data_IF_896129704698
#
_entry.id   IF_896129704698
#
_cell.length_a   1.000
_cell.length_b   1.000
_cell.length_c   1.000
_cell.angle_alpha   90.00
_cell.angle_beta   90.00
_cell.angle_gamma   90.00
#
_symmetry.space_group_name_H-M   'P 1'
#
loop_
_entity.id
_entity.type
_entity.pdbx_description
1 polymer ?
#
# COMPACT_ATOMS: atom_id res chain seq x y z
N UNK A 1 11.14 -60.83 -49.40
CA UNK A 1 9.89 -59.49 -49.19
C UNK A 1 10.77 -58.92 -49.09
N UNK A 2 10.97 -58.00 -49.25
CA UNK A 2 11.81 -56.23 -48.52
C UNK A 2 10.17 -55.73 -48.18
N UNK A 3 10.51 -55.11 -46.64
CA UNK A 3 9.45 -53.90 -46.52
C UNK A 3 9.93 -53.01 -46.88
N UNK A 4 9.25 -52.75 -47.54
CA UNK A 4 8.83 -50.62 -47.86
C UNK A 4 8.87 -49.82 -46.54
N UNK A 5 9.62 -49.11 -46.28
CA UNK A 5 9.48 -47.89 -44.90
C UNK A 5 8.85 -47.19 -45.38
N UNK A 6 7.41 -46.91 -44.94
CA UNK A 6 6.41 -46.01 -45.07
C UNK A 6 7.09 -45.21 -45.35
N UNK A 7 6.76 -43.94 -46.44
CA UNK A 7 6.93 -42.45 -46.30
C UNK A 7 6.34 -41.76 -45.45
N UNK A 8 7.06 -40.76 -44.38
CA UNK A 8 6.43 -40.18 -43.04
C UNK A 8 5.31 -39.18 -44.31
N UNK A 9 4.30 -38.75 -43.78
CA UNK A 9 3.28 -38.29 -44.29
C UNK A 9 3.19 -36.72 -43.38
N UNK A 10 3.89 -35.65 -43.86
CA UNK A 10 3.89 -34.42 -43.00
C UNK A 10 2.19 -33.52 -42.53
N UNK A 11 2.28 -33.81 -41.86
CA UNK A 11 1.13 -33.34 -40.78
C UNK A 11 0.75 -32.07 -41.78
N UNK A 12 -0.26 -32.20 -42.66
CA UNK A 12 -0.36 -30.69 -43.18
C UNK A 12 -1.38 -29.71 -42.63
N UNK A 13 -1.51 -29.96 -41.44
CA UNK A 13 -2.29 -29.16 -40.55
C UNK A 13 -2.46 -27.54 -40.22
N UNK A 14 -1.39 -27.24 -41.22
CA UNK A 14 -1.12 -25.59 -41.21
C UNK A 14 -1.24 -25.23 -42.49
N UNK A 15 -2.15 -24.32 -42.81
CA UNK A 15 -1.58 -23.48 -43.76
C UNK A 15 -0.81 -22.71 -43.98
N UNK A 16 -0.40 -22.55 -45.35
CA UNK A 16 1.14 -21.31 -45.61
C UNK A 16 0.54 -20.32 -45.66
N UNK A 17 2.06 -19.29 -45.94
CA UNK A 17 1.42 -17.72 -44.94
C UNK A 17 0.54 -17.14 -46.56
N UNK A 18 1.06 -17.99 -48.42
CA UNK A 18 0.72 -17.98 -48.58
C UNK A 18 -0.68 -18.29 -49.52
N UNK A 19 -1.26 -18.95 -48.36
CA UNK A 19 -2.92 -19.60 -48.56
C UNK A 19 -3.41 -18.61 -48.13
N UNK A 20 -4.78 -18.45 -49.36
CA UNK A 20 -5.84 -17.80 -48.93
C UNK A 20 -6.88 -17.83 -47.75
N UNK A 21 -6.58 -19.11 -47.35
CA UNK A 21 -7.64 -19.23 -46.38
C UNK A 21 -6.93 -19.21 -44.95
N UNK A 22 -5.83 -18.87 -45.04
CA UNK A 22 -4.95 -18.76 -44.02
C UNK A 22 -5.42 -17.21 -43.08
N UNK A 23 -6.05 -17.48 -42.15
CA UNK A 23 -6.25 -15.90 -41.50
C UNK A 23 -5.24 -15.52 -40.44
N UNK A 24 -4.19 -16.17 -40.53
CA UNK A 24 -3.18 -15.60 -39.63
C UNK A 24 -2.23 -15.16 -40.83
N UNK A 25 -2.01 -15.43 -42.11
CA UNK A 25 -1.46 -15.01 -43.20
C UNK A 25 -0.97 -13.40 -43.01
N UNK A 26 -1.69 -12.40 -42.95
CA UNK A 26 -1.15 -10.73 -42.79
C UNK A 26 -0.39 -10.66 -41.31
N UNK A 27 -0.71 -11.70 -40.52
CA UNK A 27 0.42 -11.18 -39.06
C UNK A 27 1.66 -11.82 -39.60
N UNK A 28 1.59 -13.18 -40.00
CA UNK A 28 2.79 -13.95 -40.36
C UNK A 28 3.99 -13.11 -41.39
N UNK A 29 2.73 -12.30 -42.62
CA UNK A 29 3.45 -11.25 -43.12
C UNK A 29 4.42 -10.22 -42.15
N UNK A 30 3.85 -9.70 -41.59
CA UNK A 30 4.04 -8.14 -40.62
C UNK A 30 5.23 -8.54 -39.72
N UNK A 31 4.98 -10.16 -38.88
CA UNK A 31 6.48 -10.83 -38.35
C UNK A 31 7.62 -11.07 -39.55
N UNK A 32 7.47 -11.03 -40.20
CA UNK A 32 8.58 -10.93 -41.79
C UNK A 32 9.65 -9.95 -41.81
N UNK A 33 8.57 -8.69 -41.85
CA UNK A 33 8.76 -7.81 -42.39
C UNK A 33 9.65 -6.75 -40.67
N UNK A 34 8.96 -7.31 -39.93
CA UNK A 34 9.55 -7.06 -38.75
C UNK A 34 11.02 -7.20 -37.98
N UNK A 35 11.26 -8.31 -38.78
CA UNK A 35 12.95 -8.72 -39.07
C UNK A 35 13.66 -8.23 -39.98
N UNK A 36 13.48 -7.28 -40.97
CA UNK A 36 14.02 -7.14 -41.99
C UNK A 36 14.78 -5.60 -41.34
N UNK A 37 16.11 -5.73 -41.65
CA UNK A 37 16.80 -4.40 -41.17
C UNK A 37 16.79 -3.23 -42.18
N UNK A 38 15.63 -2.60 -41.98
CA UNK A 38 15.42 -1.07 -42.83
C UNK A 38 16.78 -0.56 -42.53
N UNK A 39 16.77 0.26 -43.66
CA UNK A 39 17.90 1.10 -43.62
C UNK A 39 17.25 2.36 -42.85
N UNK A 40 18.31 3.09 -42.18
CA UNK A 40 17.64 4.61 -40.82
C UNK A 40 17.11 5.60 -42.38
N UNK A 41 15.78 5.45 -41.94
CA UNK A 41 15.31 7.03 -42.80
C UNK A 41 15.98 8.46 -42.82
N UNK A 42 16.50 9.14 -42.19
CA UNK A 42 17.07 9.82 -42.03
C UNK A 42 19.10 9.48 -41.35
N UNK A 43 19.82 10.77 -41.84
CA UNK A 43 20.84 10.59 -41.08
C UNK A 43 21.04 11.16 -40.05
N UNK A 44 19.97 11.72 -39.79
CA UNK A 44 20.08 12.60 -38.30
C UNK A 44 19.60 11.54 -36.81
N UNK A 45 20.87 11.50 -36.25
CA UNK A 45 20.67 10.89 -34.98
C UNK A 45 19.91 11.45 -33.97
N UNK A 46 18.86 10.43 -33.64
CA UNK A 46 18.43 10.80 -32.56
C UNK A 46 18.82 11.56 -31.52
N UNK A 47 18.48 12.92 -31.04
CA UNK A 47 19.90 13.21 -29.48
C UNK A 47 19.40 12.03 -28.60
N UNK A 48 20.58 12.56 -27.81
CA UNK A 48 20.39 11.01 -27.05
C UNK A 48 19.31 11.43 -25.77
N UNK A 49 18.96 11.11 -24.75
CA UNK A 49 17.78 10.66 -23.94
C UNK A 49 18.73 12.18 -22.49
N UNK A 50 19.64 11.50 -22.01
CA UNK A 50 20.11 12.65 -21.28
C UNK A 50 20.89 14.00 -22.32
N UNK A 51 20.97 13.97 -23.31
CA UNK A 51 21.21 15.38 -23.77
C UNK A 51 19.45 16.26 -23.95
N UNK A 52 18.64 15.44 -24.36
CA UNK A 52 17.62 16.59 -24.11
C UNK A 52 17.15 16.38 -22.81
N UNK A 53 17.31 15.99 -22.02
CA UNK A 53 16.93 16.28 -20.49
C UNK A 53 17.99 17.27 -20.26
N UNK A 54 19.02 17.45 -20.69
CA UNK A 54 20.03 18.82 -20.63
C UNK A 54 19.53 20.18 -21.02
N UNK A 55 19.11 20.16 -22.22
CA UNK A 55 18.66 20.98 -23.16
C UNK A 55 17.39 21.83 -22.40
N UNK A 56 16.37 20.44 -21.79
CA UNK A 56 15.57 20.88 -20.80
C UNK A 56 15.72 21.73 -19.62
N UNK A 57 16.51 21.07 -19.23
CA UNK A 57 17.17 21.94 -17.50
C UNK A 57 17.96 22.91 -17.98
N UNK A 58 18.22 22.89 -19.02
CA UNK A 58 19.34 24.81 -19.66
C UNK A 58 17.98 25.68 -19.48
N UNK A 59 16.90 25.15 -20.35
CA UNK A 59 15.58 25.71 -20.72
C UNK A 59 15.19 26.04 -18.72
N UNK A 60 14.58 25.11 -18.22
CA UNK A 60 14.66 25.55 -16.92
C UNK A 60 15.28 26.13 -15.92
N UNK A 61 16.76 26.00 -16.26
CA UNK A 61 17.82 26.76 -15.13
C UNK A 61 17.27 28.39 -15.88
N UNK A 62 16.53 28.98 -16.56
CA UNK A 62 16.46 30.38 -16.94
C UNK A 62 15.02 30.46 -16.05
N UNK A 63 14.49 29.55 -14.87
CA UNK A 63 14.19 30.40 -14.07
C UNK A 63 14.58 31.63 -13.27
N UNK A 64 13.83 32.64 -13.09
CA UNK A 64 14.26 33.65 -12.65
C UNK A 64 15.04 33.91 -11.49
N UNK A 65 16.57 33.90 -12.01
CA UNK A 65 17.23 33.73 -11.06
C UNK A 65 17.07 34.55 -9.46
N UNK A 66 16.04 35.70 -9.71
CA UNK A 66 15.48 36.66 -8.54
C UNK A 66 14.51 35.66 -7.61
N UNK A 67 13.67 34.24 -8.41
CA UNK A 67 12.95 33.35 -7.39
C UNK A 67 13.81 32.24 -6.82
N UNK A 68 15.38 32.24 -7.54
CA UNK A 68 16.06 31.38 -6.72
C UNK A 68 16.90 31.53 -5.47
N UNK A 69 16.96 33.30 -5.70
CA UNK A 69 17.45 34.59 -4.17
C UNK A 69 16.34 34.28 -3.54
N UNK A 70 15.07 34.84 -3.79
CA UNK A 70 13.84 34.63 -2.82
C UNK A 70 13.37 33.35 -2.37
N UNK A 71 14.31 31.78 -2.46
CA UNK A 71 13.57 31.03 -1.75
C UNK A 71 14.52 30.58 -1.32
N UNK A 72 16.36 30.95 -1.49
CA UNK A 72 16.99 31.00 -0.32
C UNK A 72 17.12 32.13 0.78
N UNK A 73 16.89 33.42 0.13
CA UNK A 73 16.37 34.10 1.69
C UNK A 73 15.51 33.72 2.51
N UNK A 74 14.59 32.96 2.13
CA UNK A 74 13.30 32.09 2.97
C UNK A 74 14.17 31.08 3.79
N UNK A 75 14.72 30.22 2.97
CA UNK A 75 15.04 28.98 3.84
C UNK A 75 15.95 29.89 5.06
N UNK A 76 16.96 30.88 4.70
CA UNK A 76 17.66 31.71 5.59
C UNK A 76 16.95 32.35 7.15
N UNK A 77 15.89 32.91 6.73
CA UNK A 77 14.86 33.04 7.76
C UNK A 77 14.38 32.22 8.64
N UNK A 78 13.86 31.26 8.22
CA UNK A 78 13.61 29.93 8.73
C UNK A 78 14.62 29.21 9.94
N UNK A 79 15.90 29.39 9.35
CA UNK A 79 16.75 29.11 10.24
C UNK A 79 17.46 29.83 10.71
N UNK A 80 16.92 31.17 11.03
CA UNK A 80 17.26 32.06 11.96
C UNK A 80 16.46 32.43 13.05
N UNK A 81 14.80 32.14 12.34
CA UNK A 81 13.33 31.80 13.93
C UNK A 81 13.76 30.36 14.29
N UNK A 82 14.06 29.47 13.56
CA UNK A 82 13.84 28.53 14.42
C UNK A 82 15.31 28.31 15.04
N UNK A 83 16.45 29.02 15.50
CA UNK A 83 17.78 28.78 15.84
C UNK A 83 17.37 30.18 17.22
N UNK A 84 16.77 30.89 17.07
CA UNK A 84 15.90 31.79 18.04
C UNK A 84 15.14 30.97 18.78
N UNK A 85 14.46 29.88 18.46
CA UNK A 85 13.45 29.16 19.05
C UNK A 85 14.25 28.06 19.99
N UNK A 86 15.26 27.71 19.78
CA UNK A 86 16.66 27.02 20.41
C UNK A 86 16.00 25.04 19.51
N UNK A 87 15.52 25.43 18.31
CA UNK A 87 15.45 24.26 17.14
C UNK A 87 16.93 24.49 16.34
N UNK A 88 18.02 23.61 17.24
CA UNK A 88 19.09 23.18 16.58
C UNK A 88 18.85 21.96 14.66
N UNK A 89 19.99 22.16 14.48
CA UNK A 89 19.97 21.69 12.57
C UNK A 89 20.82 20.56 13.53
N UNK A 90 20.35 19.03 13.12
CA UNK A 90 21.05 17.84 13.23
C UNK A 90 22.17 18.10 12.63
N UNK A 91 23.63 17.00 12.53
CA UNK A 91 24.69 17.07 12.57
C UNK A 91 24.61 16.27 10.62
N UNK A 92 23.79 15.68 10.87
CA UNK A 92 23.82 14.75 9.22
C UNK A 92 22.91 15.47 8.25
N UNK A 93 21.95 16.42 9.14
CA UNK A 93 20.57 16.77 8.21
C UNK A 93 21.41 17.96 7.11
N UNK A 94 20.55 17.45 5.58
CA UNK A 94 20.64 19.07 5.45
C UNK A 94 19.51 19.72 5.20
N UNK A 95 19.90 21.29 4.66
CA UNK A 95 18.71 22.27 5.44
C UNK A 95 17.58 22.51 4.78
N UNK A 96 17.43 21.67 3.62
CA UNK A 96 16.40 21.43 3.46
C UNK A 96 15.08 20.47 4.07
N UNK A 97 16.07 19.50 4.49
CA UNK A 97 15.21 18.56 5.73
C UNK A 97 14.68 19.13 7.03
N UNK A 98 15.76 19.86 7.32
CA UNK A 98 15.63 20.46 8.78
C UNK A 98 14.42 21.97 8.78
N UNK A 99 14.49 23.17 7.31
CA UNK A 99 13.29 23.38 7.37
C UNK A 99 12.02 22.79 6.98
N UNK A 100 12.28 21.53 6.15
CA UNK A 100 10.93 21.05 6.47
C UNK A 100 10.16 20.10 7.47
N UNK A 101 11.07 20.07 8.20
CA UNK A 101 10.89 19.47 9.81
C UNK A 101 10.21 20.68 10.80
N UNK A 102 10.72 21.77 10.88
CA UNK A 102 10.48 22.75 11.28
C UNK A 102 9.02 23.34 10.68
N UNK A 103 8.58 23.21 9.61
CA UNK A 103 7.62 23.80 8.68
C UNK A 103 6.68 22.35 9.43
N UNK A 104 6.64 21.51 8.69
CA UNK A 104 6.30 20.14 9.86
C UNK A 104 5.62 20.26 11.43
N UNK A 105 6.32 21.06 11.99
CA UNK A 105 6.11 20.87 13.57
C UNK A 105 5.52 22.61 13.80
N UNK A 106 5.63 23.44 13.27
CA UNK A 106 4.88 24.75 12.90
C UNK A 106 3.47 23.93 12.69
N UNK A 107 3.12 23.71 11.52
CA UNK A 107 2.00 23.31 11.09
C UNK A 107 1.15 22.22 12.45
N UNK A 108 1.86 21.09 12.60
CA UNK A 108 1.35 20.41 13.57
C UNK A 108 0.95 21.59 15.27
N UNK A 109 1.84 22.39 15.70
CA UNK A 109 0.99 23.40 16.63
C UNK A 109 0.56 24.19 16.40
N UNK A 110 -0.26 24.88 15.05
CA UNK A 110 -0.91 25.96 14.51
C UNK A 110 -2.50 24.87 14.48
N UNK A 111 -2.30 24.17 13.72
CA UNK A 111 -3.16 22.61 13.93
C UNK A 111 -3.58 22.28 15.55
N UNK A 112 -3.05 21.75 16.31
CA UNK A 112 -3.10 21.58 17.60
C UNK A 112 -3.94 22.72 18.08
N UNK A 113 -3.11 24.38 18.31
CA UNK A 113 -4.22 25.66 18.80
C UNK A 113 -5.73 25.32 18.02
N UNK A 114 -6.02 25.50 16.60
CA UNK A 114 -6.92 25.51 16.33
C UNK A 114 -7.76 24.64 16.64
N UNK A 115 -7.85 23.29 17.03
CA UNK A 115 -8.40 22.03 17.09
C UNK A 115 -8.82 22.47 19.00
N UNK A 116 -8.12 23.07 19.53
CA UNK A 116 -8.50 23.56 21.04
C UNK A 116 -9.23 24.79 20.90
N UNK A 117 -9.06 26.01 20.17
CA UNK A 117 -9.87 26.80 19.81
C UNK A 117 -11.67 26.32 19.46
N UNK A 118 -11.57 25.28 18.56
CA UNK A 118 -12.59 24.83 18.54
C UNK A 118 -13.22 24.19 19.47
N UNK A 119 -12.86 23.40 20.34
CA UNK A 119 -13.04 22.86 21.32
C UNK A 119 -13.68 23.77 22.36
N UNK A 120 -13.30 24.68 22.95
CA UNK A 120 -13.65 26.17 23.91
C UNK A 120 -14.73 26.44 23.05
N UNK A 121 -14.64 26.65 22.19
CA UNK A 121 -16.08 27.41 21.40
C UNK A 121 -17.16 26.87 22.01
N UNK A 122 -16.73 25.61 21.45
CA UNK A 122 -17.72 24.39 21.57
C UNK A 122 -18.70 24.18 23.08
N UNK A 123 -17.71 24.49 23.83
CA UNK A 123 -17.63 23.97 25.49
C UNK A 123 -18.42 25.65 25.75
N UNK A 124 -17.93 26.73 25.63
CA UNK A 124 -18.81 27.96 25.58
C UNK A 124 -20.42 27.93 25.14
N UNK A 125 -20.38 27.56 23.49
CA UNK A 125 -21.88 27.07 23.41
C UNK A 125 -23.30 25.89 23.99
N UNK A 126 -21.95 25.11 25.11
CA UNK A 126 -22.63 24.66 25.83
C UNK A 126 -23.33 25.08 26.85
N UNK A 127 -22.15 25.61 27.83
CA UNK A 127 -22.43 26.94 28.72
C UNK A 127 -23.90 27.73 28.79
N UNK A 128 -23.61 28.37 27.14
CA UNK A 128 -24.45 29.45 27.23
C UNK A 128 -26.12 28.47 26.80
N UNK A 129 -26.09 27.23 26.35
CA UNK A 129 -27.42 26.21 26.30
C UNK A 129 -27.96 25.76 27.36
N UNK A 130 -26.82 25.66 28.34
CA UNK A 130 -27.13 25.40 29.95
C UNK A 130 -27.75 26.36 30.72
N UNK A 131 -27.11 27.78 30.30
CA UNK A 131 -27.69 28.99 31.05
C UNK A 131 -29.05 29.40 30.13
N UNK A 132 -29.20 29.08 29.57
CA UNK A 132 -30.32 29.45 28.85
C UNK A 132 -31.87 28.19 29.57
N UNK A 133 -31.42 27.31 29.45
CA UNK A 133 -32.16 26.09 30.02
C UNK A 133 -32.27 26.03 31.50
N UNK A 134 -31.36 26.59 32.07
CA UNK A 134 -31.42 27.04 33.39
C UNK A 134 -32.64 28.03 33.84
N UNK A 135 -32.68 29.26 33.15
CA UNK A 135 -33.61 30.64 32.70
C UNK A 135 -34.80 30.33 32.30
N UNK A 136 -34.99 28.51 31.21
CA UNK A 136 -35.93 28.40 31.22
C UNK A 136 -36.91 27.68 32.34
N UNK A 137 -36.03 26.68 32.80
CA UNK A 137 -36.66 26.24 33.94
C UNK A 137 -36.72 26.77 34.75
N UNK A 138 -36.29 27.80 35.43
CA UNK A 138 -36.64 28.52 36.47
C UNK A 138 -37.63 29.55 36.04
N UNK A 139 -38.46 29.97 34.68
CA UNK A 139 -39.63 30.63 34.15
C UNK A 139 -40.64 29.58 34.21
N UNK A 140 -40.76 28.12 33.77
CA UNK A 140 -41.62 27.22 33.53
C UNK A 140 -41.64 26.45 35.54
N UNK A 141 -41.17 26.79 36.34
CA UNK A 141 -41.39 27.00 37.79
C UNK A 141 -41.92 27.50 38.53
N UNK A 142 -42.62 28.89 37.71
CA UNK A 142 -43.82 29.65 38.29
C UNK A 142 -44.91 29.42 37.28
N UNK A 143 -45.02 29.07 36.45
CA UNK A 143 -45.93 28.80 36.00
C UNK A 143 -46.69 27.24 35.45
N UNK A 144 -46.00 26.15 36.45
CA UNK A 144 -46.51 25.03 36.60
C UNK A 144 -47.84 24.85 37.64
N UNK A 145 -48.82 26.22 38.02
CA UNK A 145 -49.52 25.69 38.84
C UNK A 145 -51.36 26.14 38.04
N UNK A 146 -51.07 26.11 37.10
CA UNK A 146 -52.35 25.50 36.16
C UNK A 146 -52.47 25.14 34.73
N UNK A 147 -53.31 24.26 34.53
CA UNK A 147 -54.02 23.98 33.27
C UNK A 147 -53.82 22.49 33.05
N UNK A 148 -54.76 21.73 33.16
CA UNK A 148 -54.81 20.41 32.42
C UNK A 148 -55.00 20.24 30.70
N UNK A 149 -54.87 19.72 30.57
CA UNK A 149 -55.53 18.48 29.16
C UNK A 149 -55.45 19.07 27.64
N UNK A 150 -54.84 18.59 26.87
CA UNK A 150 -55.56 18.36 25.38
C UNK A 150 -54.92 16.97 25.00
N UNK A 151 -55.04 15.85 24.18
CA UNK A 151 -55.51 15.00 23.39
C UNK A 151 -55.33 15.63 22.10
N UNK A 152 -54.40 14.99 20.64
CA UNK A 152 -54.96 14.90 19.58
C UNK A 152 -53.72 14.51 18.75
N UNK A 153 -53.18 13.60 18.21
CA UNK A 153 -53.67 12.27 17.24
C UNK A 153 -53.66 12.38 15.50
N UNK A 154 -52.86 11.59 15.23
CA UNK A 154 -52.67 11.67 13.23
C UNK A 154 -51.85 11.05 13.38
N UNK A 155 -52.09 10.15 12.27
CA UNK A 155 -51.51 8.57 11.61
C UNK A 155 -50.37 8.72 10.73
N UNK A 156 -49.26 8.03 10.10
CA UNK A 156 -48.98 6.96 9.04
C UNK A 156 -48.96 7.79 7.77
N UNK A 157 -47.54 7.63 6.91
CA UNK A 157 -47.99 6.71 5.74
C UNK A 157 -46.51 5.92 5.40
N UNK A 158 -47.48 4.54 4.58
CA UNK A 158 -46.82 3.37 4.43
C UNK A 158 -45.89 3.79 2.68
N UNK A 159 -44.82 2.98 2.97
CA UNK A 159 -43.61 2.56 2.26
C UNK A 159 -44.36 2.05 0.83
N UNK A 160 -42.76 2.45 -0.23
CA UNK A 160 -43.18 2.03 -1.50
C UNK A 160 -41.42 1.11 -1.37
N UNK A 161 -41.25 -0.10 -1.93
CA UNK A 161 -39.78 -0.81 -1.70
C UNK A 161 -38.79 -0.72 -3.07
N UNK A 162 -37.36 -0.87 -2.49
CA UNK A 162 -37.17 -2.63 -3.64
C UNK A 162 -35.86 -3.22 -2.48
N UNK A 163 -35.58 -4.42 -2.31
CA UNK A 163 -34.94 -5.56 -2.44
C UNK A 163 -33.23 -5.40 -1.77
N UNK A 164 -32.63 -5.92 -1.33
CA UNK A 164 -32.37 -7.68 -0.67
C UNK A 164 -31.95 -8.37 -0.10
N UNK A 165 -31.81 -9.12 1.09
CA UNK A 165 -30.97 -10.13 1.70
C UNK A 165 -30.24 -9.20 2.39
N UNK A 166 -31.16 -9.26 3.87
CA UNK A 166 -30.41 -9.77 5.45
C UNK A 166 -31.21 -10.25 6.33
N UNK A 167 -31.99 -11.01 6.36
CA UNK A 167 -33.58 -11.40 7.01
C UNK A 167 -33.35 -11.78 8.22
N UNK A 168 -32.15 -12.10 8.74
CA UNK A 168 -32.00 -12.88 10.42
C UNK A 168 -31.37 -12.54 11.47
N UNK A 169 -30.97 -11.45 11.13
CA UNK A 169 -30.92 -10.05 12.05
C UNK A 169 -31.54 -9.05 11.88
N UNK A 170 -32.43 -8.69 11.65
CA UNK A 170 -33.72 -8.02 11.94
C UNK A 170 -35.32 -8.46 12.60
N UNK A 171 -35.18 -9.32 12.81
CA UNK A 171 -36.65 -9.88 13.90
C UNK A 171 -36.83 -9.99 15.06
N UNK A 172 -35.51 -9.36 15.58
CA UNK A 172 -34.88 -9.14 17.27
C UNK A 172 -35.50 -7.73 16.93
N UNK A 173 -35.22 -6.42 16.22
CA UNK A 173 -35.28 -5.05 16.33
C UNK A 173 -36.33 -4.63 15.92
N UNK A 174 -37.68 -4.98 16.09
CA UNK A 174 -38.78 -4.41 15.57
C UNK A 174 -39.53 -4.45 16.52
N UNK A 175 -38.97 -4.89 17.96
CA UNK A 175 -39.83 -4.76 19.36
C UNK A 175 -39.13 -3.94 20.17
N UNK A 176 -37.89 -3.35 20.44
CA UNK A 176 -37.41 -2.67 21.11
C UNK A 176 -37.42 -0.99 20.55
N UNK A 177 -37.84 -0.05 21.59
CA UNK A 177 -38.58 1.19 21.21
C UNK A 177 -37.33 2.01 20.72
N UNK A 178 -37.22 3.29 20.41
CA UNK A 178 -36.35 3.99 19.96
C UNK A 178 -35.52 4.58 21.29
N UNK A 179 -35.90 4.42 22.44
CA UNK A 179 -35.16 4.60 23.65
C UNK A 179 -34.31 3.41 24.20
N UNK A 180 -34.73 2.09 23.51
CA UNK A 180 -34.29 1.27 24.08
C UNK A 180 -32.96 1.02 23.01
N UNK A 181 -33.27 0.51 21.83
CA UNK A 181 -32.28 1.23 20.79
C UNK A 181 -30.65 2.33 20.68
N UNK A 182 -31.10 3.34 21.63
CA UNK A 182 -29.87 4.21 22.22
C UNK A 182 -29.12 3.93 23.27
N UNK A 183 -29.64 3.23 24.55
CA UNK A 183 -29.67 2.71 25.46
C UNK A 183 -28.71 1.38 24.78
N UNK A 184 -28.93 0.70 23.84
CA UNK A 184 -28.02 -0.42 23.77
C UNK A 184 -27.02 0.11 23.13
N UNK A 185 -27.28 1.27 22.26
CA UNK A 185 -25.82 1.69 21.19
C UNK A 185 -24.77 2.32 22.36
N UNK A 186 -25.13 3.05 23.34
CA UNK A 186 -24.39 3.74 24.37
C UNK A 186 -23.94 2.58 25.24
N UNK A 187 -24.89 1.37 25.36
CA UNK A 187 -24.05 -0.03 26.38
C UNK A 187 -22.95 -0.21 25.50
N UNK A 188 -23.35 -1.07 23.63
CA UNK A 188 -21.95 -0.75 22.88
C UNK A 188 -20.85 -0.64 23.05
N UNK A 189 -21.19 0.56 23.02
CA UNK A 189 -19.97 2.12 22.37
C UNK A 189 -19.38 1.93 24.01
N UNK A 190 -19.81 1.78 25.04
CA UNK A 190 -18.93 1.62 26.96
C UNK A 190 -18.26 0.36 26.31
N UNK A 191 -18.79 -0.67 25.60
CA UNK A 191 -18.26 -1.81 26.16
C UNK A 191 -17.08 -2.06 25.19
N UNK A 192 -17.29 -1.42 24.01
CA UNK A 192 -15.91 -1.09 22.94
C UNK A 192 -14.56 -0.12 23.60
N UNK A 193 -15.55 0.80 24.27
CA UNK A 193 -14.44 1.78 25.11
C UNK A 193 -13.32 1.10 26.09
N UNK A 194 -14.10 0.28 27.31
CA UNK A 194 -14.01 -0.54 27.56
C UNK A 194 -12.10 -2.25 27.53
N UNK A 195 -12.97 -2.04 25.68
CA UNK A 195 -11.66 -3.30 25.14
C UNK A 195 -10.67 -2.19 24.80
N UNK A 196 -10.93 -1.38 24.21
CA UNK A 196 -10.01 -0.51 24.15
C UNK A 196 -9.21 0.19 24.66
N UNK A 197 -9.53 0.25 26.09
CA UNK A 197 -8.64 1.08 27.24
C UNK A 197 -7.98 -0.52 28.11
N UNK A 198 -8.45 -1.55 27.93
CA UNK A 198 -7.74 -2.85 28.58
C UNK A 198 -6.28 -3.05 27.22
N UNK A 199 -7.06 -2.81 26.04
CA UNK A 199 -5.79 -2.60 25.11
C UNK A 199 -4.88 -1.66 25.50
N UNK A 200 -5.16 -0.20 25.52
CA UNK A 200 -4.29 0.57 25.55
C UNK A 200 -3.70 0.37 27.19
N UNK A 201 -4.36 -0.12 28.34
CA UNK A 201 -3.64 -0.23 29.39
C UNK A 201 -2.49 -1.38 29.20
N UNK A 202 -2.76 -2.31 28.43
CA UNK A 202 -1.53 -3.42 27.69
C UNK A 202 -0.21 -2.54 26.99
N UNK A 203 -0.64 -1.61 26.70
CA UNK A 203 0.18 -0.77 25.79
C UNK A 203 1.28 0.21 26.27
N UNK A 204 0.75 0.75 27.34
CA UNK A 204 1.45 1.67 28.30
C UNK A 204 2.71 0.95 29.40
N UNK A 205 3.94 1.01 28.14
CA UNK A 205 5.21 0.73 28.70
C UNK A 205 5.48 2.28 29.38
N UNK A 206 6.26 1.74 30.55
CA UNK A 206 6.60 3.07 31.67
C UNK A 206 7.57 3.36 30.65
N UNK A 207 8.05 4.93 30.95
CA UNK A 207 8.61 5.59 30.47
C UNK A 207 10.25 5.32 31.00
N UNK A 208 10.90 4.35 30.09
CA UNK A 208 12.02 3.89 31.33
C UNK A 208 12.32 1.96 30.93
N UNK A 209 11.20 1.58 31.29
CA UNK A 209 11.41 0.13 30.73
C UNK A 209 11.84 -0.47 29.27
N UNK A 210 12.74 -0.54 29.54
CA UNK A 210 13.76 -0.96 28.51
C UNK A 210 13.50 -2.73 27.94
N UNK A 211 12.65 -3.31 27.31
CA UNK A 211 12.77 -4.41 26.48
C UNK A 211 14.41 -4.37 25.37
N UNK A 212 15.35 -4.39 26.30
CA UNK A 212 16.93 -4.95 25.89
C UNK A 212 16.96 -5.93 25.36
N UNK A 213 15.96 -6.97 25.38
CA UNK A 213 16.09 -8.38 24.82
C UNK A 213 14.58 -8.65 24.13
N UNK A 214 15.45 -8.70 23.17
CA UNK A 214 14.02 -9.77 22.35
C UNK A 214 13.31 -10.77 22.74
N UNK A 215 11.72 -10.75 23.04
CA UNK A 215 10.52 -11.50 23.56
C UNK A 215 11.55 -12.57 23.59
N UNK A 216 11.60 -13.93 24.70
CA UNK A 216 12.35 -14.88 24.45
C UNK A 216 10.88 -15.89 23.85
N UNK A 217 11.00 -16.71 22.92
CA UNK A 217 9.88 -17.62 22.64
C UNK A 217 10.14 -18.67 22.93
N UNK A 218 9.26 -19.27 23.77
CA UNK A 218 9.10 -20.49 24.87
C UNK A 218 8.55 -22.04 24.21
N UNK A 219 9.00 -22.78 23.86
CA UNK A 219 8.23 -24.24 23.62
C UNK A 219 8.01 -23.89 21.89
N UNK A 220 7.06 -24.73 20.92
CA UNK A 220 6.54 -25.00 20.14
C UNK A 220 7.33 -23.58 18.95
N UNK A 221 7.07 -22.63 19.24
CA UNK A 221 7.38 -21.00 18.59
C UNK A 221 8.62 -20.89 18.82
N UNK A 222 9.80 -21.19 19.28
CA UNK A 222 11.16 -21.12 19.78
C UNK A 222 11.67 -21.90 18.39
N UNK A 223 11.27 -22.97 17.96
CA UNK A 223 11.63 -24.35 17.22
C UNK A 223 11.46 -23.71 15.64
N UNK A 224 10.28 -22.83 15.76
CA UNK A 224 9.77 -21.62 14.50
C UNK A 224 10.81 -20.76 14.20
N UNK A 225 10.79 -19.75 14.95
CA UNK A 225 11.40 -18.39 15.10
C UNK A 225 12.86 -18.42 15.18
N UNK A 226 13.59 -19.62 15.54
CA UNK A 226 14.62 -19.43 16.05
C UNK A 226 15.74 -19.81 15.11
N UNK A 227 16.53 -19.00 14.67
CA UNK A 227 17.42 -19.30 13.38
C UNK A 227 18.40 -20.41 13.45
N UNK A 228 18.90 -20.93 14.43
CA UNK A 228 19.75 -22.07 14.90
C UNK A 228 19.03 -23.67 15.19
N UNK A 229 18.08 -23.19 15.19
CA UNK A 229 16.85 -24.39 15.64
C UNK A 229 15.45 -24.57 14.19
N UNK A 230 15.91 -23.85 13.56
CA UNK A 230 14.60 -24.20 12.55
C UNK A 230 15.09 -25.21 11.40
N UNK A 231 14.56 -25.94 11.11
CA UNK A 231 14.90 -26.94 9.73
C UNK A 231 15.33 -26.29 8.72
N UNK A 232 16.50 -26.55 8.12
CA UNK A 232 16.69 -25.88 6.70
C UNK A 232 15.33 -25.64 5.63
N UNK A 233 14.82 -24.67 5.30
CA UNK A 233 13.85 -24.81 4.35
C UNK A 233 12.29 -24.67 5.10
N UNK A 234 12.68 -24.93 6.40
CA UNK A 234 10.96 -24.67 6.83
C UNK A 234 10.90 -23.43 7.48
N UNK A 235 11.52 -21.80 7.06
CA UNK A 235 10.83 -20.94 7.44
C UNK A 235 10.08 -20.27 6.66
N UNK A 236 8.71 -20.18 7.63
CA UNK A 236 7.63 -19.43 7.34
C UNK A 236 7.92 -17.79 7.57
N UNK A 237 8.86 -17.36 6.58
CA UNK A 237 8.97 -15.49 6.87
C UNK A 237 8.14 -15.33 7.42
N UNK A 238 8.07 -14.00 8.01
CA UNK A 238 6.70 -13.45 8.78
C UNK A 238 6.32 -12.59 7.36
N UNK A 239 7.01 -11.91 6.40
CA UNK A 239 6.79 -11.23 4.75
C UNK A 239 6.10 -12.54 4.25
N UNK A 240 5.95 -14.07 4.30
CA UNK A 240 5.51 -14.96 3.62
C UNK A 240 4.02 -15.28 4.18
N UNK A 241 3.83 -15.33 5.49
CA UNK A 241 2.27 -15.09 6.51
C UNK A 241 2.03 -13.90 5.97
N UNK A 242 2.40 -12.89 6.20
CA UNK A 242 1.68 -11.37 5.64
C UNK A 242 1.41 -11.75 4.07
N UNK A 243 2.34 -11.77 3.64
CA UNK A 243 1.60 -11.86 2.21
C UNK A 243 0.60 -12.72 1.51
N UNK A 244 0.64 -14.14 2.24
CA UNK A 244 -0.22 -15.38 2.02
C UNK A 244 -1.88 -14.72 2.41
N UNK A 245 -2.13 -13.89 3.61
CA UNK A 245 -3.26 -13.28 4.42
C UNK A 245 -3.96 -11.79 2.80
N UNK A 246 -3.22 -11.29 2.47
CA UNK A 246 -3.65 -10.43 1.42
C UNK A 246 -3.73 -10.80 -0.05
N UNK A 247 -3.48 -11.90 -0.59
CA UNK A 247 -3.74 -12.46 -1.95
C UNK A 247 -3.81 -14.09 -2.00
N UNK A 248 -5.33 -14.35 -2.49
CA UNK A 248 -5.86 -15.89 -2.69
C UNK A 248 -5.56 -15.82 -3.76
N UNK A 249 -5.07 -14.86 -4.88
CA UNK A 249 -4.97 -14.85 -6.11
C UNK A 249 -3.48 -15.74 -6.96
N UNK A 250 -3.82 -17.06 -6.71
CA UNK A 250 -2.39 -17.53 -7.35
C UNK A 250 -2.03 -16.88 -8.96
N UNK A 251 -1.25 -16.36 -8.90
CA UNK A 251 -0.77 -16.25 -10.10
C UNK A 251 0.81 -17.86 -10.62
N UNK A 252 -0.18 -17.86 -11.44
CA UNK A 252 0.57 -19.17 -12.22
C UNK A 252 1.77 -18.24 -12.70
N UNK A 253 3.19 -17.91 -12.14
CA UNK A 253 4.01 -17.96 -12.99
C UNK A 253 4.46 -18.56 -14.05
N UNK A 254 3.98 -18.36 -15.81
CA UNK A 254 4.95 -18.62 -15.88
C UNK A 254 6.09 -19.72 -16.28
N UNK A 255 6.69 -21.07 -15.84
CA UNK A 255 7.51 -21.94 -15.92
C UNK A 255 7.80 -22.06 -17.58
N UNK A 256 8.41 -20.51 -17.53
CA UNK A 256 9.28 -20.54 -18.45
C UNK A 256 10.52 -21.35 -18.16
N UNK A 257 10.59 -22.67 -18.63
CA UNK A 257 11.87 -23.22 -18.92
C UNK A 257 12.81 -22.26 -19.46
N UNK A 258 13.75 -21.81 -19.07
CA UNK A 258 14.90 -20.60 -19.16
C UNK A 258 15.37 -21.87 -20.54
N UNK A 259 14.85 -21.32 -21.88
CA UNK A 259 15.57 -21.44 -23.55
C UNK A 259 17.42 -21.28 -22.63
N UNK A 260 18.22 -22.49 -22.51
CA UNK A 260 19.49 -21.96 -22.83
C UNK A 260 19.76 -21.45 -24.07
N UNK A 261 20.15 -20.38 -23.67
CA UNK A 261 20.63 -19.57 -24.89
C UNK A 261 21.62 -20.67 -26.08
N UNK A 262 22.06 -20.62 -27.39
CA UNK A 262 22.49 -22.13 -27.78
C UNK A 262 23.87 -21.56 -27.59
N UNK A 263 24.55 -20.92 -27.36
CA UNK A 263 25.89 -20.57 -26.70
C UNK A 263 26.55 -21.36 -25.16
N UNK A 264 24.88 -20.79 -24.71
CA UNK A 264 25.23 -21.92 -23.19
C UNK A 264 25.75 -23.30 -23.30
N UNK A 265 24.98 -23.75 -24.54
CA UNK A 265 25.11 -25.28 -24.69
C UNK A 265 26.33 -25.56 -25.19
N UNK A 266 26.97 -25.00 -26.10
CA UNK A 266 28.02 -25.37 -26.66
C UNK A 266 29.56 -24.76 -25.60
N UNK A 267 28.90 -23.69 -24.84
CA UNK A 267 30.07 -23.76 -23.54
C UNK A 267 30.18 -24.96 -22.85
N UNK A 268 28.84 -25.13 -22.30
CA UNK A 268 28.99 -26.70 -21.74
C UNK A 268 29.28 -27.79 -22.07
N UNK A 269 29.29 -28.42 -23.66
CA UNK A 269 30.03 -29.18 -24.20
C UNK A 269 31.29 -28.89 -24.18
N UNK A 270 31.58 -27.70 -24.66
CA UNK A 270 33.50 -27.88 -24.48
C UNK A 270 34.20 -27.89 -22.90
N UNK A 271 33.24 -27.62 -21.83
CA UNK A 271 33.65 -27.73 -20.38
C UNK A 271 33.74 -29.06 -20.11
N UNK A 272 32.92 -30.35 -20.61
CA UNK A 272 32.59 -31.49 -20.43
C UNK A 272 33.19 -32.23 -21.67
N UNK A 273 34.07 -31.70 -22.64
CA UNK A 273 35.13 -32.40 -23.52
C UNK A 273 36.42 -31.97 -22.64
N UNK A 274 36.66 -30.75 -21.68
CA UNK A 274 38.02 -30.43 -21.43
C UNK A 274 38.08 -31.15 -19.89
N UNK A 275 36.60 -31.68 -19.22
CA UNK A 275 36.72 -32.19 -17.74
C UNK A 275 37.53 -34.09 -18.21
N UNK A 276 36.89 -34.23 -19.35
CA UNK A 276 37.12 -36.16 -19.92
C UNK A 276 38.78 -35.60 -20.30
N UNK A 277 39.32 -35.39 -20.96
CA UNK A 277 40.41 -35.08 -21.36
C UNK A 277 41.34 -35.09 -19.90
N UNK A 278 40.95 -34.14 -19.18
CA UNK A 278 41.62 -34.11 -18.33
C UNK A 278 41.03 -35.24 -16.90
N UNK A 279 40.68 -36.15 -17.18
CA UNK A 279 40.38 -37.60 -16.49
C UNK A 279 40.87 -38.65 -17.23
N UNK A 280 41.12 -38.41 -18.34
CA UNK A 280 41.67 -39.50 -19.18
C UNK A 280 43.39 -39.51 -18.82
N UNK A 281 43.84 -37.98 -19.00
CA UNK A 281 44.91 -37.60 -18.59
C UNK A 281 45.64 -37.71 -17.29
N UNK A 282 44.36 -37.59 -15.83
CA UNK A 282 44.40 -37.98 -14.95
C UNK A 282 44.87 -39.64 -14.67
N UNK A 283 44.10 -40.28 -15.24
CA UNK A 283 44.06 -41.83 -15.40
C UNK A 283 45.73 -42.58 -15.91
N UNK A 284 45.85 -41.83 -16.82
CA UNK A 284 47.28 -42.30 -17.92
C UNK A 284 48.66 -42.19 -16.75
N UNK A 285 48.42 -41.37 -15.80
CA UNK A 285 49.70 -41.19 -15.01
C UNK A 285 49.67 -41.62 -13.43
N UNK A 286 48.49 -42.90 -13.71
CA UNK A 286 47.95 -43.59 -12.47
C UNK A 286 48.44 -45.18 -12.76
N UNK A 287 48.51 -45.12 -13.85
CA UNK A 287 49.34 -46.64 -14.20
C UNK A 287 50.97 -46.62 -14.39
#
# INVERSE_FOLDING_TARGET
>A
MGRHKRIPTKNRKKLKSVDPFNRNAPALRAAALSKVNWEPEDDDQPMSRSLKELQESKAEALINKKEVKKRKQHKNKVLAEAERAGIRKGRFETVEHFVKRVERMTYAAVKEHETLEKLKAKEERRLKRKAHEAADNDEEAEEEDDVEQTVHGGEDPVKHSTEGDDVEVKKKKRQMGHSDKIREKKRLAAEQARQEAALNQREIIPFGERYDAPPEFTGLMKKEMNPLMAKAGSKKLLLHSLLAKHDTKKTEYLKEEKKQKPAEIDRQRVIEAYRELKRKKAHRFSL
#
